data_IF_315703972713
#
_entry.id   IF_315703972713
#
_cell.length_a   1.000
_cell.length_b   1.000
_cell.length_c   1.000
_cell.angle_alpha   90.00
_cell.angle_beta   90.00
_cell.angle_gamma   90.00
#
_symmetry.space_group_name_H-M   'P 1'
#
loop_
_entity.id
_entity.type
_entity.pdbx_description
1 polymer ?
#
# COMPACT_ATOMS: atom_id res chain seq x y z
N UNK A 1 22.83 37.31 4.45
CA UNK A 1 22.83 36.58 3.39
C UNK A 1 23.31 35.01 2.97
N UNK A 2 23.97 34.82 4.16
CA UNK A 2 24.15 33.28 3.96
C UNK A 2 23.39 32.15 4.79
N UNK A 3 22.45 32.68 5.31
CA UNK A 3 21.27 31.55 5.35
C UNK A 3 20.33 31.35 4.75
N UNK A 4 20.12 32.12 3.21
CA UNK A 4 19.44 31.82 2.29
C UNK A 4 19.91 30.59 1.38
N UNK A 5 21.26 31.14 1.20
CA UNK A 5 22.03 29.88 0.43
C UNK A 5 22.44 28.58 0.57
N UNK A 6 21.70 28.38 2.13
CA UNK A 6 22.35 27.00 2.72
C UNK A 6 21.02 25.90 3.00
N UNK A 7 19.93 26.69 2.98
CA UNK A 7 18.52 26.41 2.55
C UNK A 7 17.63 25.79 1.03
N UNK A 8 18.47 26.39 0.33
CA UNK A 8 18.57 26.14 -1.16
C UNK A 8 19.42 24.90 -1.63
N UNK A 9 20.21 24.99 -0.79
CA UNK A 9 21.80 23.80 -1.06
C UNK A 9 21.01 22.60 -0.71
N UNK A 10 20.12 22.33 0.49
CA UNK A 10 19.43 21.44 0.97
C UNK A 10 18.24 21.27 0.54
N UNK A 11 17.42 21.67 -0.02
CA UNK A 11 16.63 21.55 -1.34
C UNK A 11 17.20 20.75 -2.47
N UNK A 12 17.82 20.51 -2.82
CA UNK A 12 18.74 20.40 -3.94
C UNK A 12 19.25 18.73 -3.67
N UNK A 13 20.14 18.98 -2.48
CA UNK A 13 20.37 16.98 -1.71
C UNK A 13 19.20 16.05 -1.28
N UNK A 14 17.78 16.58 -1.11
CA UNK A 14 16.52 16.15 -1.55
C UNK A 14 16.03 16.08 -2.72
N UNK A 15 16.66 16.31 -4.03
CA UNK A 15 16.22 16.06 -4.92
C UNK A 15 17.16 14.73 -5.99
N UNK A 16 18.12 14.37 -5.22
CA UNK A 16 18.92 13.60 -6.23
C UNK A 16 18.24 11.75 -6.50
N UNK A 17 16.87 11.72 -5.95
CA UNK A 17 15.58 10.71 -6.56
C UNK A 17 14.69 10.95 -6.71
N UNK A 18 14.64 12.76 -7.11
CA UNK A 18 13.19 12.98 -8.05
C UNK A 18 13.71 11.75 -9.25
N UNK A 19 12.88 11.72 -10.41
CA UNK A 19 13.17 11.91 -11.77
C UNK A 19 13.21 12.94 -12.12
N UNK A 20 14.14 13.42 -12.31
CA UNK A 20 14.20 15.27 -12.84
C UNK A 20 13.45 15.44 -13.43
N UNK A 21 12.73 16.25 -12.52
CA UNK A 21 11.81 17.13 -13.11
C UNK A 21 12.25 18.30 -14.19
N UNK A 22 13.68 17.89 -14.28
CA UNK A 22 14.35 19.01 -15.32
C UNK A 22 13.69 18.81 -17.09
N UNK A 23 13.28 20.04 -17.02
CA UNK A 23 13.78 20.50 -18.53
C UNK A 23 14.48 19.87 -19.31
N UNK A 24 13.60 19.69 -20.74
CA UNK A 24 14.85 18.36 -21.37
C UNK A 24 16.31 19.40 -21.46
N UNK A 25 17.22 18.85 -21.80
CA UNK A 25 18.57 18.94 -21.34
C UNK A 25 18.54 19.52 -23.33
N UNK A 26 19.43 20.37 -23.62
CA UNK A 26 19.71 20.86 -24.65
C UNK A 26 19.50 20.15 -26.10
N UNK A 27 20.08 18.67 -25.83
CA UNK A 27 19.93 17.85 -27.04
C UNK A 27 18.73 17.24 -26.97
N UNK A 28 18.20 16.94 -26.13
CA UNK A 28 16.47 16.56 -26.32
C UNK A 28 15.59 17.83 -26.81
N UNK A 29 16.14 19.01 -26.43
CA UNK A 29 14.68 20.01 -26.60
C UNK A 29 15.64 20.56 -28.12
N UNK A 30 16.59 20.11 -28.75
CA UNK A 30 17.04 20.27 -30.37
C UNK A 30 16.67 18.86 -30.98
N UNK A 31 16.08 17.70 -30.58
CA UNK A 31 15.34 16.77 -31.24
C UNK A 31 14.02 17.22 -31.29
N UNK A 32 13.24 17.56 -30.30
CA UNK A 32 11.93 17.74 -30.11
C UNK A 32 11.49 19.29 -31.48
N UNK A 33 12.46 19.66 -31.51
CA UNK A 33 12.13 21.29 -31.98
C UNK A 33 12.66 20.57 -33.63
N UNK A 34 12.92 19.58 -33.80
CA UNK A 34 13.60 19.60 -35.35
C UNK A 34 12.63 18.14 -36.23
N UNK A 35 11.75 17.29 -34.62
CA UNK A 35 10.63 16.20 -34.65
C UNK A 35 9.52 16.69 -34.48
N UNK A 36 9.48 17.75 -34.34
CA UNK A 36 8.23 18.36 -33.19
C UNK A 36 7.22 17.60 -33.93
N UNK A 37 6.62 17.94 -35.30
CA UNK A 37 5.20 17.66 -35.99
C UNK A 37 5.37 15.74 -36.38
N UNK A 38 6.35 15.48 -35.98
CA UNK A 38 6.51 13.84 -36.35
C UNK A 38 5.72 13.47 -34.66
N UNK A 39 6.56 13.69 -33.69
CA UNK A 39 6.51 13.38 -32.33
C UNK A 39 5.11 13.82 -31.38
N UNK A 40 4.50 15.41 -31.97
CA UNK A 40 3.54 15.79 -30.97
C UNK A 40 2.29 14.61 -31.03
N UNK A 41 1.80 14.12 -31.85
CA UNK A 41 0.74 13.27 -32.09
C UNK A 41 1.13 12.44 -31.33
N UNK A 42 1.99 11.38 -31.44
CA UNK A 42 2.11 9.96 -31.62
C UNK A 42 2.31 9.83 -29.61
N UNK A 43 3.29 10.94 -29.28
CA UNK A 43 3.50 10.86 -27.87
C UNK A 43 2.27 11.43 -26.73
N UNK A 44 1.57 12.15 -27.30
CA UNK A 44 -0.10 12.79 -26.85
C UNK A 44 -0.77 11.53 -26.27
N UNK A 45 -1.12 10.57 -27.44
CA UNK A 45 -1.64 8.90 -27.33
C UNK A 45 -1.10 8.70 -26.42
N UNK A 46 0.36 7.75 -26.69
CA UNK A 46 1.09 7.19 -25.78
C UNK A 46 0.99 7.62 -24.07
N UNK A 47 1.13 9.04 -24.05
CA UNK A 47 0.76 9.61 -22.46
C UNK A 47 -0.31 9.57 -21.84
N UNK A 48 -1.46 9.80 -22.82
CA UNK A 48 -2.92 9.33 -22.11
C UNK A 48 -3.16 8.21 -21.91
N UNK A 49 -2.88 7.63 -22.65
CA UNK A 49 -3.45 5.66 -22.81
C UNK A 49 -2.66 5.39 -21.35
N UNK A 50 -0.86 5.63 -21.48
CA UNK A 50 -0.25 5.32 -20.21
C UNK A 50 -1.05 5.79 -18.95
N UNK A 51 -1.76 7.09 -19.19
CA UNK A 51 -2.02 7.44 -17.53
C UNK A 51 -3.36 7.19 -17.50
N UNK A 52 -4.82 6.84 -18.47
CA UNK A 52 -5.72 5.71 -18.39
C UNK A 52 -5.08 4.25 -17.78
N UNK A 53 -4.06 3.80 -17.89
CA UNK A 53 -3.60 2.19 -17.64
C UNK A 53 -3.20 2.36 -16.02
N UNK A 54 -2.81 4.11 -15.64
CA UNK A 54 -2.78 3.96 -14.02
C UNK A 54 -4.12 4.31 -13.38
N UNK A 55 -4.56 4.98 -14.02
CA UNK A 55 -6.09 5.88 -13.36
C UNK A 55 -7.23 3.99 -12.93
N UNK A 56 -6.56 2.91 -14.00
CA UNK A 56 -7.59 1.71 -14.13
C UNK A 56 -7.19 0.90 -13.30
N UNK A 57 -5.80 1.44 -12.60
CA UNK A 57 -5.04 0.20 -11.73
C UNK A 57 -5.24 1.00 -9.92
N UNK A 58 -5.10 2.30 -9.98
CA UNK A 58 -5.03 3.33 -8.94
C UNK A 58 -5.99 4.43 -8.42
N UNK A 59 -6.30 4.60 -7.74
CA UNK A 59 -7.03 6.00 -7.25
C UNK A 59 -5.95 7.23 -7.35
N UNK A 60 -6.57 7.65 -8.20
CA UNK A 60 -5.58 8.97 -8.83
C UNK A 60 -6.37 10.07 -8.64
N UNK A 61 -6.40 10.97 -7.52
CA UNK A 61 -6.88 11.96 -6.93
C UNK A 61 -5.99 13.03 -8.12
N UNK A 62 -7.82 14.17 -7.83
CA UNK A 62 -7.62 15.44 -8.89
C UNK A 62 -6.47 15.93 -8.64
N UNK A 63 -6.00 16.33 -6.94
CA UNK A 63 -5.11 16.73 -6.71
C UNK A 63 -3.09 16.56 -7.23
N UNK A 64 -3.51 15.26 -8.01
CA UNK A 64 -1.83 14.76 -8.21
C UNK A 64 -2.34 14.27 -10.00
N UNK A 65 -3.78 14.23 -10.54
CA UNK A 65 -3.40 13.58 -11.73
C UNK A 65 -2.72 14.73 -12.58
N UNK A 66 -2.88 16.55 -12.57
CA UNK A 66 -2.21 17.01 -13.44
C UNK A 66 -0.62 16.42 -13.50
N UNK A 67 -0.36 16.32 -12.30
CA UNK A 67 1.55 15.92 -12.04
C UNK A 67 1.56 14.48 -12.85
N UNK A 68 0.94 13.63 -12.41
CA UNK A 68 0.89 12.24 -13.26
C UNK A 68 0.70 11.92 -14.64
N UNK A 69 0.02 13.23 -15.27
CA UNK A 69 -0.32 12.98 -16.58
C UNK A 69 1.51 13.89 -17.19
N UNK A 70 1.70 14.90 -16.20
CA UNK A 70 2.91 15.66 -16.87
C UNK A 70 4.50 14.27 -17.38
N UNK A 71 3.73 13.56 -15.83
CA UNK A 71 5.24 12.58 -15.97
C UNK A 71 4.83 11.85 -16.72
N UNK A 72 3.61 11.02 -17.35
CA UNK A 72 3.73 9.99 -18.63
C UNK A 72 3.75 10.72 -20.12
N UNK A 73 3.56 11.89 -19.96
CA UNK A 73 3.95 12.85 -21.12
C UNK A 73 5.59 12.84 -21.13
N UNK A 74 6.00 13.43 -19.79
CA UNK A 74 7.42 13.40 -19.89
C UNK A 74 8.17 12.15 -20.35
N UNK A 75 8.04 10.76 -20.17
CA UNK A 75 8.46 9.66 -20.01
C UNK A 75 8.23 9.63 -21.35
N UNK A 76 6.98 9.41 -22.20
CA UNK A 76 6.91 9.02 -23.56
C UNK A 76 7.60 9.62 -24.50
N UNK A 77 7.83 10.92 -23.86
CA UNK A 77 8.72 12.30 -24.85
C UNK A 77 10.15 11.50 -24.87
N UNK A 78 10.88 11.42 -24.07
CA UNK A 78 12.03 10.84 -23.46
C UNK A 78 12.27 9.63 -24.25
N UNK A 79 11.06 8.38 -24.11
CA UNK A 79 11.14 7.19 -24.89
C UNK A 79 11.59 7.53 -26.64
N UNK A 80 10.27 8.59 -27.11
CA UNK A 80 10.26 8.48 -28.64
C UNK A 80 11.71 9.38 -28.59
N UNK A 81 12.50 10.13 -28.53
CA UNK A 81 13.59 11.13 -28.77
C UNK A 81 14.32 9.79 -28.76
N UNK A 82 14.46 8.63 -28.12
CA UNK A 82 15.64 7.41 -28.17
C UNK A 82 15.50 6.91 -29.68
N UNK A 83 14.70 7.39 -30.34
CA UNK A 83 14.42 6.75 -31.98
C UNK A 83 15.29 7.76 -32.77
N UNK A 84 15.65 8.48 -32.32
CA UNK A 84 16.23 9.81 -33.17
C UNK A 84 18.34 9.63 -32.87
N UNK A 85 18.06 9.16 -31.55
CA UNK A 85 20.08 9.08 -30.95
C UNK A 85 20.30 8.19 -31.63
N UNK A 86 21.64 8.04 -31.97
CA UNK A 86 22.63 7.45 -33.12
C UNK A 86 23.21 6.17 -32.49
N UNK A 87 22.38 5.50 -31.59
CA UNK A 87 22.58 4.69 -30.58
C UNK A 87 22.30 3.21 -31.37
N UNK A 88 22.73 2.04 -31.34
CA UNK A 88 22.26 0.58 -31.07
C UNK A 88 21.00 0.29 -30.93
N UNK A 89 20.30 -0.86 -30.95
CA UNK A 89 18.92 -1.35 -31.34
C UNK A 89 19.11 -1.34 -30.20
N UNK A 90 19.47 -2.42 -29.09
CA UNK A 90 20.32 -2.67 -27.70
C UNK A 90 20.20 -1.75 -26.69
N UNK A 91 21.13 -0.79 -27.00
CA UNK A 91 20.99 0.23 -26.09
C UNK A 91 19.74 1.39 -26.06
N UNK A 92 18.67 1.38 -27.22
CA UNK A 92 17.88 2.02 -27.17
C UNK A 92 16.38 1.44 -26.49
N UNK A 93 16.63 0.27 -26.26
CA UNK A 93 15.56 -0.68 -25.81
C UNK A 93 15.65 -0.72 -24.06
N UNK A 94 17.65 -1.04 -23.58
CA UNK A 94 18.06 -0.42 -22.40
C UNK A 94 17.21 0.86 -21.99
N UNK A 95 17.98 1.73 -22.63
CA UNK A 95 17.68 3.44 -21.83
C UNK A 95 15.72 3.48 -21.97
N UNK A 96 15.06 3.07 -22.85
CA UNK A 96 14.24 3.07 -23.00
C UNK A 96 13.09 2.51 -21.38
N UNK A 97 13.91 1.18 -20.97
CA UNK A 97 13.62 0.85 -19.68
C UNK A 97 13.90 1.46 -18.25
N UNK A 98 15.23 2.05 -18.87
CA UNK A 98 15.51 3.20 -17.54
C UNK A 98 14.76 4.21 -17.73
N UNK A 99 14.04 4.82 -18.49
CA UNK A 99 12.95 6.08 -18.51
C UNK A 99 11.93 5.22 -18.20
N UNK A 100 11.51 4.03 -18.10
CA UNK A 100 10.15 3.51 -17.52
C UNK A 100 10.50 3.61 -16.67
N UNK A 101 11.37 2.80 -15.58
CA UNK A 101 11.42 2.82 -14.19
C UNK A 101 12.08 3.61 -13.97
N UNK A 102 12.64 4.93 -14.21
CA UNK A 102 12.66 5.79 -13.36
C UNK A 102 11.16 7.27 -13.32
N UNK A 103 10.34 7.34 -14.02
CA UNK A 103 9.22 7.94 -14.00
C UNK A 103 8.44 7.14 -13.62
N UNK A 104 7.81 5.92 -13.19
CA UNK A 104 6.84 4.84 -12.47
C UNK A 104 7.41 5.31 -11.38
N UNK A 105 8.89 5.40 -10.46
CA UNK A 105 8.83 5.85 -9.61
C UNK A 105 8.61 7.02 -9.07
N UNK A 106 8.73 8.21 -9.71
CA UNK A 106 8.40 9.04 -9.61
C UNK A 106 6.88 9.29 -9.04
N UNK A 107 6.11 8.40 -10.26
CA UNK A 107 4.41 8.15 -10.07
C UNK A 107 4.16 7.26 -8.94
N UNK A 108 5.11 6.76 -8.62
CA UNK A 108 4.94 5.98 -7.29
C UNK A 108 4.88 6.51 -6.44
N UNK A 109 5.63 7.58 -5.85
CA UNK A 109 6.29 8.40 -4.81
C UNK A 109 4.89 9.37 -4.59
N UNK A 110 4.02 9.48 -5.83
CA UNK A 110 2.73 10.63 -5.60
C UNK A 110 1.87 9.60 -5.40
N UNK A 111 1.51 8.31 -5.94
CA UNK A 111 0.35 7.18 -5.80
C UNK A 111 0.40 6.73 -4.08
N UNK A 112 1.45 6.34 -3.78
CA UNK A 112 2.14 5.05 -2.99
C UNK A 112 0.86 5.93 -1.48
N UNK A 113 1.00 7.14 -1.11
CA UNK A 113 0.29 7.36 -0.03
C UNK A 113 -1.05 7.47 -0.19
N UNK A 114 -1.69 7.60 -1.21
CA UNK A 114 -3.20 7.64 -2.11
C UNK A 114 -4.02 6.17 -2.38
N UNK A 115 -2.76 4.81 -2.38
CA UNK A 115 -3.19 3.82 -2.35
C UNK A 115 -1.90 2.83 -1.95
N UNK A 116 -2.38 2.25 -0.24
CA UNK A 116 -1.26 1.68 0.26
C UNK A 116 -1.39 0.38 -0.18
N UNK A 117 -1.95 -0.22 -1.02
CA UNK A 117 -1.80 -1.71 -1.48
C UNK A 117 -0.51 -1.72 -2.69
N UNK A 118 0.03 -0.48 -3.15
CA UNK A 118 0.80 -0.18 -4.41
C UNK A 118 2.51 -0.61 -3.69
N UNK A 119 2.22 -0.64 -2.32
CA UNK A 119 3.42 -1.45 -1.65
C UNK A 119 3.38 -2.31 -0.57
N UNK A 120 3.97 -2.35 0.62
CA UNK A 120 3.70 -3.16 1.48
C UNK A 120 2.36 -2.40 2.45
N UNK A 121 1.91 -3.02 2.87
CA UNK A 121 -0.09 -2.36 3.51
C UNK A 121 0.43 -1.69 4.20
N UNK A 122 1.47 -2.16 5.50
CA UNK A 122 1.70 -0.72 6.91
C UNK A 122 2.58 0.58 6.32
N UNK A 123 3.37 0.27 5.47
CA UNK A 123 3.89 1.13 4.91
C UNK A 123 3.19 2.39 4.32
N UNK A 124 2.18 1.71 3.48
CA UNK A 124 1.46 2.73 2.31
C UNK A 124 0.53 3.41 3.70
N UNK A 125 0.46 2.74 4.67
CA UNK A 125 -0.32 3.47 5.67
C UNK A 125 0.09 4.37 6.50
N UNK A 126 1.24 4.02 6.66
CA UNK A 126 2.29 5.25 7.33
C UNK A 126 2.23 6.34 6.68
N UNK A 127 2.30 6.21 5.49
CA UNK A 127 3.13 7.02 4.19
C UNK A 127 1.74 8.38 4.41
N UNK A 128 0.63 7.36 3.97
CA UNK A 128 -1.02 8.17 4.22
C UNK A 128 -0.89 8.93 5.07
N UNK A 129 -0.56 8.13 6.11
CA UNK A 129 -0.79 9.23 7.43
C UNK A 129 0.49 10.14 8.11
N UNK A 130 1.21 10.23 7.26
CA UNK A 130 2.46 10.97 7.53
C UNK A 130 3.01 12.64 8.44
N UNK A 131 1.48 13.12 7.80
CA UNK A 131 1.03 14.55 8.28
C UNK A 131 0.73 14.34 9.99
N UNK A 132 -0.59 12.87 10.44
CA UNK A 132 -1.10 12.92 11.46
C UNK A 132 0.36 11.39 12.48
N UNK A 133 0.90 11.26 11.88
CA UNK A 133 1.82 10.56 12.71
C UNK A 133 3.02 11.51 12.74
N UNK A 134 3.19 12.57 12.28
CA UNK A 134 4.24 13.68 12.87
C UNK A 134 5.61 12.88 12.20
N UNK A 135 5.70 12.83 11.04
CA UNK A 135 6.94 12.17 10.43
C UNK A 135 7.71 13.00 10.09
N UNK A 136 9.01 12.65 10.46
CA UNK A 136 10.52 13.86 10.29
C UNK A 136 10.91 13.52 8.67
N UNK A 137 11.17 14.66 8.18
CA UNK A 137 11.20 14.55 6.69
C UNK A 137 12.34 13.38 6.36
N UNK A 138 13.20 13.56 6.93
CA UNK A 138 13.92 12.27 7.11
C UNK A 138 13.41 11.13 7.25
N UNK A 139 12.60 10.67 7.87
CA UNK A 139 11.83 8.95 8.21
C UNK A 139 11.30 9.09 7.10
N UNK A 140 10.79 10.18 6.54
CA UNK A 140 9.08 10.24 5.33
C UNK A 140 9.46 9.52 4.25
N UNK A 141 11.39 10.39 3.87
CA UNK A 141 11.63 9.90 3.03
C UNK A 141 12.40 8.51 2.58
N UNK A 142 13.17 8.08 3.77
CA UNK A 142 13.81 6.94 4.16
C UNK A 142 12.58 5.63 4.11
N UNK A 143 11.27 6.03 4.40
CA UNK A 143 10.11 4.82 4.08
C UNK A 143 9.56 4.85 2.56
N UNK A 144 9.60 6.51 2.79
CA UNK A 144 8.98 6.50 0.77
C UNK A 144 9.96 6.28 -0.04
N UNK A 145 11.50 6.09 0.01
CA UNK A 145 12.34 5.16 -0.87
C UNK A 145 11.93 3.55 -0.72
N UNK A 146 12.21 2.89 0.37
CA UNK A 146 11.96 1.68 0.66
C UNK A 146 10.44 1.54 -0.06
N UNK A 147 9.54 2.10 -0.05
CA UNK A 147 7.86 1.88 -0.23
C UNK A 147 7.98 2.27 -1.89
N UNK A 148 8.96 2.56 -2.86
CA UNK A 148 8.88 2.59 -4.01
C UNK A 148 9.96 1.42 -4.50
N UNK A 149 10.58 1.01 -3.55
CA UNK A 149 11.59 -0.42 -3.87
C UNK A 149 10.79 -1.29 -3.92
N UNK A 150 9.95 -1.62 -2.44
CA UNK A 150 8.90 -2.88 -2.50
C UNK A 150 7.88 -2.62 -3.66
N UNK A 151 7.26 -1.29 -4.12
CA UNK A 151 6.79 -1.65 -5.37
C UNK A 151 7.17 -1.65 -6.80
N UNK A 152 8.55 -1.57 -6.52
CA UNK A 152 9.38 -2.32 -8.07
C UNK A 152 9.39 -3.92 -8.05
N UNK A 153 9.38 -4.18 -6.68
CA UNK A 153 9.73 -5.58 -6.54
C UNK A 153 8.62 -6.19 -6.81
N UNK A 154 7.09 -5.93 -6.81
CA UNK A 154 6.12 -5.94 -7.19
C UNK A 154 5.44 -6.29 -8.32
N UNK A 155 6.10 -5.37 -8.85
CA UNK A 155 6.13 -5.41 -10.16
C UNK A 155 6.88 -6.18 -11.27
N UNK A 156 7.82 -6.83 -10.81
CA UNK A 156 8.86 -7.88 -11.20
C UNK A 156 8.32 -9.17 -10.88
N UNK A 157 8.01 -9.16 -9.43
CA UNK A 157 7.24 -10.69 -9.44
C UNK A 157 6.00 -10.22 -8.06
N UNK A 158 4.65 -10.38 -8.57
CA UNK A 158 3.46 -10.06 -7.79
C UNK A 158 2.89 -10.95 -6.56
N UNK A 159 3.81 -12.09 -6.58
CA UNK A 159 4.23 -13.26 -5.47
C UNK A 159 4.83 -12.86 -4.63
N UNK A 160 5.41 -12.17 -4.08
CA UNK A 160 6.59 -12.33 -2.85
C UNK A 160 5.93 -12.01 -2.07
N UNK A 161 6.14 -12.01 -0.95
CA UNK A 161 5.54 -11.54 0.45
C UNK A 161 6.92 -11.27 0.83
N UNK A 162 6.93 -10.01 1.54
CA UNK A 162 7.73 -9.15 2.31
C UNK A 162 7.63 -8.75 3.69
N UNK A 163 6.35 -9.01 4.19
CA UNK A 163 5.77 -8.60 5.00
C UNK A 163 7.17 -8.90 6.85
N UNK A 164 7.96 -9.95 6.76
CA UNK A 164 9.20 -9.66 7.94
C UNK A 164 9.88 -8.34 7.12
N UNK A 165 10.61 -8.10 6.66
CA UNK A 165 11.54 -6.89 5.63
C UNK A 165 10.53 -5.21 6.01
N UNK A 166 8.90 -5.83 5.80
CA UNK A 166 8.40 -4.50 5.71
C UNK A 166 8.28 -4.50 7.17
N UNK A 167 8.36 -5.19 8.25
CA UNK A 167 8.05 -4.80 9.82
C UNK A 167 9.72 -4.37 10.27
N UNK A 168 10.34 -4.90 9.88
CA UNK A 168 11.84 -5.11 10.42
C UNK A 168 12.34 -3.58 9.98
N UNK A 169 11.58 -2.70 8.64
CA UNK A 169 11.74 -1.36 8.19
C UNK A 169 11.48 -0.33 9.03
N UNK A 170 9.85 -1.04 9.39
CA UNK A 170 9.06 0.22 10.02
C UNK A 170 9.60 0.32 11.30
N UNK A 171 9.80 -1.04 12.34
CA UNK A 171 10.24 -0.86 13.25
C UNK A 171 12.00 -0.16 13.68
N UNK A 172 12.61 0.09 12.79
CA UNK A 172 13.63 0.72 12.78
C UNK A 172 13.61 2.55 12.14
N UNK A 173 12.73 2.80 11.79
CA UNK A 173 12.24 3.89 10.99
C UNK A 173 10.92 4.58 11.84
N UNK A 174 10.30 4.06 12.74
CA UNK A 174 8.91 4.44 13.06
C UNK A 174 9.63 4.30 14.75
N UNK A 175 8.72 4.84 15.86
CA UNK A 175 8.67 4.73 16.82
C UNK A 175 7.43 3.92 17.68
N UNK A 176 7.37 3.18 18.62
CA UNK A 176 6.07 2.15 18.97
C UNK A 176 4.68 2.52 18.90
N UNK A 177 4.60 3.91 19.01
CA UNK A 177 3.59 4.78 19.26
C UNK A 177 3.09 5.13 17.32
N UNK A 178 3.93 5.52 16.51
CA UNK A 178 3.86 5.99 15.47
C UNK A 178 3.26 4.37 14.41
N UNK A 179 4.11 3.60 14.56
CA UNK A 179 3.83 2.02 14.09
C UNK A 179 2.58 1.55 14.63
N UNK A 180 2.30 1.77 16.04
CA UNK A 180 1.03 0.55 16.29
C UNK A 180 0.15 1.99 15.91
N UNK A 181 -0.15 2.77 15.71
CA UNK A 181 -1.48 3.92 14.54
C UNK A 181 -1.29 3.54 13.31
N UNK A 182 0.15 3.10 12.76
CA UNK A 182 -0.17 2.69 11.37
C UNK A 182 -0.97 1.26 11.24
N UNK A 183 -0.39 0.44 11.85
CA UNK A 183 -1.22 -0.78 11.83
C UNK A 183 -2.30 -1.29 12.24
N UNK A 184 -2.95 0.27 13.15
CA UNK A 184 -4.16 0.32 13.57
C UNK A 184 -4.81 0.71 12.38
N UNK A 185 -4.82 1.88 11.77
CA UNK A 185 -4.99 2.19 10.94
C UNK A 185 -5.84 0.97 9.59
N UNK A 186 -4.71 0.62 9.23
CA UNK A 186 -4.62 -0.54 8.20
C UNK A 186 -5.73 -1.33 8.86
N UNK A 187 -5.80 -1.91 9.80
CA UNK A 187 -6.73 -2.66 10.61
C UNK A 187 -8.34 -2.18 11.07
N UNK A 188 -8.51 -0.93 10.80
CA UNK A 188 -9.72 -0.17 11.38
C UNK A 188 -10.77 -0.50 10.50
N UNK A 189 -10.95 -0.71 9.32
CA UNK A 189 -12.01 -1.35 8.26
C UNK A 189 -12.07 -2.86 8.68
N UNK A 190 -10.74 -3.60 8.43
CA UNK A 190 -11.26 -5.30 8.35
C UNK A 190 -12.19 -5.57 9.86
N UNK A 191 -11.37 -4.79 10.78
CA UNK A 191 -12.04 -5.39 12.24
C UNK A 191 -13.64 -4.52 12.68
N UNK A 192 -14.03 -3.47 11.68
CA UNK A 192 -15.03 -2.87 11.66
C UNK A 192 -15.94 -3.95 11.10
N UNK A 193 -15.74 -4.39 10.16
CA UNK A 193 -16.16 -4.94 9.16
C UNK A 193 -16.63 -6.26 9.63
N UNK A 194 -15.55 -6.76 10.14
CA UNK A 194 -15.89 -8.26 11.25
C UNK A 194 -16.38 -8.61 12.50
N UNK A 195 -16.55 -7.07 13.38
CA UNK A 195 -17.23 -6.85 14.42
C UNK A 195 -18.92 -6.66 14.36
N UNK A 196 -19.26 -5.91 13.17
CA UNK A 196 -20.75 -5.71 12.35
C UNK A 196 -20.79 -7.20 11.57
N UNK A 197 -20.17 -8.13 11.33
CA UNK A 197 -20.78 -9.46 10.66
C UNK A 197 -20.90 -10.23 11.51
N UNK A 198 -20.06 -10.05 12.73
CA UNK A 198 -20.13 -11.04 14.06
C UNK A 198 -21.80 -10.93 14.77
N UNK A 199 -22.14 -9.24 14.88
CA UNK A 199 -23.12 -8.76 15.81
C UNK A 199 -24.52 -9.30 14.63
N UNK A 200 -24.32 -9.36 13.90
CA UNK A 200 -25.48 -9.86 12.03
C UNK A 200 -25.66 -11.46 12.85
N UNK A 201 -24.74 -12.23 13.26
CA UNK A 201 -24.36 -13.51 13.18
C UNK A 201 -25.23 -13.64 14.78
N UNK A 202 -25.19 -13.02 15.76
CA UNK A 202 -24.97 -13.00 17.13
C UNK A 202 -26.96 -12.70 16.92
N UNK A 203 -27.12 -11.63 16.05
CA UNK A 203 -28.86 -11.32 15.72
C UNK A 203 -29.31 -12.18 15.57
N UNK A 204 -29.55 -13.20 13.92
CA UNK A 204 -29.57 -14.09 13.18
C UNK A 204 -29.69 -15.65 14.33
N UNK A 205 -28.80 -15.89 15.13
CA UNK A 205 -29.47 -16.62 16.23
C UNK A 205 -30.17 -16.79 17.22
N UNK A 206 -30.52 -14.83 17.41
CA UNK A 206 -31.64 -14.99 18.44
C UNK A 206 -30.66 -14.92 19.92
N UNK A 207 -29.72 -14.50 19.65
CA UNK A 207 -28.57 -14.65 20.87
C UNK A 207 -28.33 -12.87 21.56
N UNK A 208 -29.42 -11.76 21.02
CA UNK A 208 -29.03 -10.67 21.67
C UNK A 208 -29.93 -9.72 22.59
N UNK A 209 -30.73 -10.70 23.07
CA UNK A 209 -31.79 -10.09 24.24
C UNK A 209 -30.55 -10.02 25.59
N UNK A 210 -31.03 -8.87 25.89
CA UNK A 210 -30.63 -7.99 26.91
C UNK A 210 -28.67 -7.69 26.42
N UNK A 211 -28.48 -7.69 25.17
CA UNK A 211 -27.23 -7.17 24.90
C UNK A 211 -27.06 -5.34 24.80
N UNK A 212 -26.48 -4.82 25.15
CA UNK A 212 -26.49 -3.22 24.24
C UNK A 212 -25.42 -3.59 22.95
N UNK A 213 -26.36 -3.24 21.64
CA UNK A 213 -25.12 -3.77 20.28
C UNK A 213 -24.57 -2.58 20.37
N UNK A 214 -24.45 -1.44 20.68
CA UNK A 214 -23.59 0.08 20.47
C UNK A 214 -22.03 -0.80 21.49
N UNK A 215 -22.42 -1.18 22.18
CA UNK A 215 -20.83 -1.50 23.32
C UNK A 215 -20.99 -2.52 23.01
N UNK A 216 -21.51 -3.71 22.13
CA UNK A 216 -20.85 -5.35 21.97
C UNK A 216 -19.96 -4.86 20.98
N UNK A 217 -20.26 -3.93 19.83
CA UNK A 217 -19.77 -3.91 18.43
C UNK A 217 -19.10 -3.22 18.45
N UNK A 218 -18.70 -2.28 19.70
CA UNK A 218 -17.47 -1.91 20.39
C UNK A 218 -15.85 -2.52 20.51
N UNK A 219 -16.29 -3.57 21.47
CA UNK A 219 -15.78 -4.55 21.82
C UNK A 219 -15.06 -5.28 21.12
N UNK A 220 -16.23 -5.66 20.42
CA UNK A 220 -15.77 -6.43 19.22
C UNK A 220 -14.62 -6.07 18.28
N UNK A 221 -14.67 -4.85 17.89
CA UNK A 221 -13.80 -4.07 17.39
C UNK A 221 -12.86 -3.81 17.93
N UNK A 222 -12.34 -3.83 19.17
CA UNK A 222 -11.29 -3.33 19.41
C UNK A 222 -10.66 -4.36 19.63
N UNK A 223 -11.10 -5.91 20.29
CA UNK A 223 -10.48 -6.78 19.59
C UNK A 223 -10.39 -7.39 18.23
N UNK A 224 -11.03 -7.17 17.73
CA UNK A 224 -9.95 -7.69 16.62
C UNK A 224 -9.24 -7.09 16.19
N UNK A 225 -9.25 -5.77 16.31
CA UNK A 225 -7.91 -4.92 16.19
C UNK A 225 -7.16 -4.98 16.55
N UNK A 226 -6.85 -5.44 17.83
CA UNK A 226 -6.18 -6.05 18.81
C UNK A 226 -5.50 -7.14 18.22
N UNK A 227 -5.94 -8.24 18.25
CA UNK A 227 -5.88 -9.57 17.35
C UNK A 227 -5.13 -9.16 15.89
N UNK A 228 -5.41 -8.68 15.01
CA UNK A 228 -5.13 -8.50 14.06
C UNK A 228 -3.41 -7.24 14.52
N UNK A 229 -3.49 -6.37 15.04
CA UNK A 229 -2.55 -5.85 15.35
C UNK A 229 -1.30 -6.72 15.97
N UNK A 230 -1.49 -7.60 16.47
CA UNK A 230 -0.66 -8.47 17.28
C UNK A 230 -0.08 -9.55 16.12
N UNK A 231 -0.90 -10.12 15.44
CA UNK A 231 -0.58 -10.54 14.01
C UNK A 231 0.37 -10.32 12.97
N UNK A 232 0.02 -8.88 12.69
CA UNK A 232 0.85 -8.19 11.69
C UNK A 232 2.07 -7.61 12.93
N UNK A 233 2.09 -7.28 13.81
CA UNK A 233 2.99 -7.12 14.68
C UNK A 233 4.50 -7.71 15.49
N UNK A 234 3.98 -9.00 14.99
CA UNK A 234 4.83 -10.14 15.51
C UNK A 234 4.85 -11.03 14.18
N UNK A 235 4.91 -10.83 12.70
CA UNK A 235 5.08 -11.61 11.68
C UNK A 235 6.24 -12.35 12.24
N UNK A 236 5.99 -13.43 11.96
CA UNK A 236 7.42 -14.27 11.90
C UNK A 236 7.99 -14.96 13.21
N UNK A 237 7.56 -13.87 14.24
CA UNK A 237 8.04 -14.30 15.78
C UNK A 237 7.03 -15.45 16.41
N UNK A 238 6.92 -17.00 16.32
CA UNK A 238 5.99 -17.42 16.39
C UNK A 238 5.71 -17.62 17.89
N UNK A 239 6.90 -17.90 18.69
CA UNK A 239 6.55 -17.98 20.02
C UNK A 239 6.16 -17.00 20.32
N UNK A 240 6.31 -15.07 20.08
CA UNK A 240 5.80 -13.89 21.09
C UNK A 240 4.62 -13.88 20.52
N UNK A 241 4.28 -14.09 18.89
CA UNK A 241 2.94 -13.71 18.36
C UNK A 241 2.15 -14.91 19.33
N UNK A 242 2.49 -15.72 19.49
CA UNK A 242 1.39 -16.99 20.56
C UNK A 242 1.28 -16.79 21.71
N UNK A 243 2.82 -16.03 22.63
CA UNK A 243 2.30 -15.49 23.96
C UNK A 243 1.26 -14.42 23.62
N UNK A 244 1.62 -13.51 23.12
CA UNK A 244 0.40 -12.31 23.07
C UNK A 244 -0.73 -12.53 22.32
N UNK A 245 -0.89 -13.42 21.99
CA UNK A 245 -2.93 -14.06 21.12
C UNK A 245 -3.09 -14.28 22.35
N UNK A 246 -2.43 -15.18 22.81
CA UNK A 246 -2.57 -16.18 24.28
C UNK A 246 -3.37 -15.37 25.24
N UNK A 247 -2.80 -14.14 25.46
CA UNK A 247 -3.15 -13.09 26.47
C UNK A 247 -4.30 -12.47 25.88
N UNK A 248 -4.57 -12.04 24.68
CA UNK A 248 -5.70 -11.48 24.20
C UNK A 248 -6.38 -12.64 24.47
N UNK A 249 -6.71 -13.59 24.27
CA UNK A 249 -7.86 -14.37 23.98
C UNK A 249 -8.28 -14.92 25.87
N UNK A 250 -7.35 -14.83 26.87
CA UNK A 250 -8.19 -14.43 28.02
C UNK A 250 -9.19 -13.80 28.59
N UNK A 251 -8.60 -12.23 27.49
CA UNK A 251 -9.45 -11.15 27.83
C UNK A 251 -10.54 -11.25 26.50
N UNK A 252 -11.23 -12.57 26.15
CA UNK A 252 -12.53 -12.35 24.91
C UNK A 252 -13.54 -11.64 25.40
N UNK A 253 -14.32 -10.96 24.70
CA UNK A 253 -15.79 -10.14 25.10
C UNK A 253 -16.45 -11.46 24.99
N UNK A 254 -17.64 -10.99 26.06
CA UNK A 254 -18.91 -11.94 25.95
C UNK A 254 -19.28 -12.23 24.49
N UNK A 255 -19.43 -11.01 23.50
CA UNK A 255 -19.93 -11.45 22.49
C UNK A 255 -19.56 -12.13 21.17
N UNK A 256 -17.91 -12.07 21.69
CA UNK A 256 -17.38 -13.27 21.05
C UNK A 256 -16.83 -14.68 20.94
N UNK A 257 -17.27 -14.82 22.56
CA UNK A 257 -17.61 -15.74 23.19
C UNK A 257 -19.15 -16.93 22.49
N UNK A 258 -20.04 -15.96 22.37
CA UNK A 258 -21.28 -15.91 22.15
C UNK A 258 -21.14 -16.10 20.43
N UNK A 259 -20.27 -15.68 19.88
CA UNK A 259 -20.51 -16.11 17.98
C UNK A 259 -19.85 -17.47 17.94
N UNK A 260 -18.62 -17.86 18.85
CA UNK A 260 -17.68 -19.18 18.68
C UNK A 260 -18.33 -20.00 18.81
N UNK A 261 -19.63 -19.97 20.15
CA UNK A 261 -20.66 -21.01 20.31
C UNK A 261 -21.12 -21.06 19.34
N UNK A 262 -22.00 -20.23 18.46
CA UNK A 262 -22.75 -20.34 17.42
C UNK A 262 -21.98 -21.53 16.32
N UNK A 263 -20.53 -21.06 15.65
CA UNK A 263 -20.13 -22.10 15.06
C UNK A 263 -19.98 -23.46 15.62
N UNK A 264 -19.04 -23.60 17.01
CA UNK A 264 -19.57 -25.08 17.51
C UNK A 264 -21.09 -26.15 17.22
N UNK A 265 -21.51 -24.94 17.72
CA UNK A 265 -22.59 -25.73 17.68
C UNK A 265 -23.31 -26.24 16.01
N UNK A 266 -23.32 -24.98 15.24
CA UNK A 266 -23.30 -25.64 13.73
C UNK A 266 -21.70 -26.97 13.52
N UNK A 267 -20.88 -26.44 13.77
CA UNK A 267 -20.11 -27.92 13.67
C UNK A 267 -20.18 -28.90 14.37
N UNK A 268 -20.95 -29.29 15.50
CA UNK A 268 -21.23 -29.90 16.14
C UNK A 268 -23.06 -30.81 15.06
N UNK A 269 -23.40 -30.09 14.81
CA UNK A 269 -24.96 -30.76 14.31
C UNK A 269 -24.28 -31.32 12.77
N UNK A 270 -23.30 -30.54 11.70
CA UNK A 270 -22.91 -31.44 10.43
C UNK A 270 -22.02 -33.06 10.63
N UNK A 271 -21.26 -32.58 11.79
CA UNK A 271 -20.82 -33.78 12.26
C UNK A 271 -21.49 -34.70 12.66
N UNK A 272 -22.47 -34.60 13.29
CA UNK A 272 -23.79 -35.62 13.43
C UNK A 272 -24.80 -35.95 11.92
N UNK A 273 -24.82 -35.07 11.20
CA UNK A 273 -25.46 -35.13 9.54
C UNK A 273 -24.76 -36.00 9.10
N UNK A 274 -23.35 -36.27 9.18
CA UNK A 274 -22.52 -36.74 8.09
C UNK A 274 -22.35 -38.10 9.11
N UNK A 275 -22.38 -37.81 10.18
CA UNK A 275 -22.38 -39.88 11.19
C UNK A 275 -23.87 -40.14 10.57
N UNK A 276 -24.50 -39.74 10.37
CA UNK A 276 -26.20 -40.49 9.96
C UNK A 276 -25.91 -40.68 8.99
N UNK A 277 -25.65 -39.92 8.10
CA UNK A 277 -25.13 -40.07 6.57
C UNK A 277 -24.38 -41.51 6.28
N UNK A 278 -23.53 -41.53 6.82
CA UNK A 278 -22.50 -43.23 6.85
C UNK A 278 -23.38 -44.69 7.52
N UNK A 279 -24.51 -43.83 8.26
CA UNK A 279 -24.82 -44.81 9.05
C UNK A 279 -25.93 -45.77 8.40
N UNK A 280 -26.70 -44.81 7.16
CA UNK A 280 -27.55 -44.99 6.65
C UNK A 280 -26.85 -45.51 5.16
N UNK A 281 -25.57 -45.46 4.86
CA UNK A 281 -25.24 -45.85 3.60
C UNK A 281 -25.45 -47.23 3.83
N UNK A 282 -26.16 -47.83 3.50
CA UNK A 282 -26.53 -49.85 2.90
C UNK A 282 -26.67 -49.67 1.59
#
# INVERSE_FOLDING_TARGET
MKKLSLSILLCVMCADILAQTAIFNDAETAIIRTHEQEMKEPVSFLADDAFAEIESKCNVSPNVAGQVRMFCFIKETRKYICNYDSITVAERVTRKKEIEEQYMDSISRLLIPLNPNITGLVTGYALMMSRHLNLMPERHDSLMGYAIDYARRLRQNPCTYFAREEMDKLRRTLDDEQLKSAINAKNTTPARNRATALWQAVVNAHLEEGLDSTQQVRRAFLYYRNEMYIRDYFVEQQELLQANLNDLYMHKPKIIKMYEGIGTKEAVIKRHEKKVGMEFAW
#
